data_IF_986514590632
#
_entry.id   IF_986514590632
#
_cell.length_a   1.000
_cell.length_b   1.000
_cell.length_c   1.000
_cell.angle_alpha   90.00
_cell.angle_beta   90.00
_cell.angle_gamma   90.00
#
_symmetry.space_group_name_H-M   'P 1'
#
loop_
_entity.id
_entity.type
_entity.pdbx_description
1 polymer ?
#
# COMPACT_ATOMS: atom_id res chain seq x y z
N UNK A 1 -20.21 8.30 -19.29
CA UNK A 1 -19.18 9.54 -18.59
C UNK A 1 -19.18 9.03 -17.11
N UNK A 2 -18.23 8.75 -16.54
CA UNK A 2 -18.33 9.32 -14.88
C UNK A 2 -17.10 10.28 -14.29
N UNK A 3 -16.75 10.88 -14.79
CA UNK A 3 -15.87 12.34 -14.79
C UNK A 3 -16.94 13.05 -13.85
N UNK A 4 -16.43 13.56 -12.92
CA UNK A 4 -16.51 13.89 -11.65
C UNK A 4 -18.04 13.48 -10.75
N UNK A 5 -18.12 12.11 -10.87
CA UNK A 5 -19.00 11.37 -10.58
C UNK A 5 -18.45 10.06 -9.25
N UNK A 6 -17.50 10.25 -9.15
CA UNK A 6 -16.34 8.93 -8.59
C UNK A 6 -15.91 9.67 -7.58
N UNK A 7 -16.05 9.29 -6.01
CA UNK A 7 -15.02 9.68 -5.59
C UNK A 7 -14.91 7.77 -4.36
N UNK A 8 -13.52 8.12 -3.19
CA UNK A 8 -13.50 7.26 -2.44
C UNK A 8 -13.67 7.88 -0.90
N UNK A 9 -14.03 6.57 -0.08
CA UNK A 9 -14.10 6.57 1.33
C UNK A 9 -13.55 5.72 1.86
N UNK A 10 -12.66 5.77 3.22
CA UNK A 10 -12.49 5.00 3.87
C UNK A 10 -12.97 3.44 4.32
N UNK A 11 -13.15 2.28 4.41
CA UNK A 11 -14.04 1.56 4.89
C UNK A 11 -14.77 1.85 5.91
N UNK A 12 -16.21 0.99 5.68
CA UNK A 12 -17.03 1.37 6.99
C UNK A 12 -16.18 0.91 8.82
N UNK A 13 -16.72 1.20 9.59
CA UNK A 13 -16.26 0.71 10.64
C UNK A 13 -17.42 -0.53 11.39
N UNK A 14 -16.49 -1.35 12.19
CA UNK A 14 -18.01 -2.65 12.46
C UNK A 14 -18.77 -2.10 13.44
N UNK A 15 -19.45 -2.83 14.39
CA UNK A 15 -20.79 -2.76 15.17
C UNK A 15 -20.61 -2.30 16.93
N UNK A 16 -19.09 -2.57 16.99
CA UNK A 16 -18.74 -3.01 18.31
C UNK A 16 -18.62 -1.91 19.13
N UNK A 17 -18.33 -1.61 20.64
CA UNK A 17 -17.40 -1.12 21.20
C UNK A 17 -16.26 -0.52 20.81
N UNK A 18 -15.97 0.79 20.32
CA UNK A 18 -14.48 1.16 19.95
C UNK A 18 -14.30 0.54 18.54
N UNK A 19 -14.94 0.74 17.76
CA UNK A 19 -14.74 0.25 16.38
C UNK A 19 -14.47 1.38 15.37
N UNK A 20 -13.43 0.76 14.62
CA UNK A 20 -13.15 1.55 13.59
C UNK A 20 -12.73 1.45 12.43
N UNK A 21 -12.62 2.06 11.26
CA UNK A 21 -12.19 1.20 9.60
C UNK A 21 -11.16 1.08 10.26
N UNK A 22 -11.12 -0.64 10.00
CA UNK A 22 -9.65 -1.50 9.70
C UNK A 22 -9.17 -1.69 8.25
N UNK A 23 -8.24 -0.74 7.52
CA UNK A 23 -7.65 -1.21 6.61
C UNK A 23 -6.43 -2.40 7.01
N UNK A 24 -6.11 -3.27 5.87
CA UNK A 24 -5.31 -4.51 5.87
C UNK A 24 -4.14 -3.98 4.99
N UNK A 25 -3.19 -4.16 5.70
CA UNK A 25 -1.78 -3.40 4.94
C UNK A 25 -1.10 -4.24 3.74
N UNK A 26 -1.60 -4.08 2.51
CA UNK A 26 -0.73 -4.80 1.84
C UNK A 26 0.16 -4.74 0.97
N UNK A 27 0.25 -4.74 -0.36
CA UNK A 27 1.40 -4.17 -1.28
C UNK A 27 2.15 -5.59 -1.64
N UNK A 28 3.34 -4.55 -2.48
CA UNK A 28 4.57 -5.67 -3.36
C UNK A 28 5.75 -5.33 -2.82
N UNK A 29 6.88 -6.29 -2.05
CA UNK A 29 7.91 -6.02 -2.11
C UNK A 29 8.97 -6.40 -3.29
N UNK A 30 9.74 -5.65 -3.88
CA UNK A 30 10.78 -5.90 -4.59
C UNK A 30 11.97 -7.01 -4.19
N UNK A 31 12.26 -7.97 -4.37
CA UNK A 31 13.69 -9.06 -4.24
C UNK A 31 14.19 -9.47 -5.31
N UNK A 32 15.53 -9.26 -5.77
CA UNK A 32 16.61 -10.02 -5.96
C UNK A 32 16.79 -11.55 -6.05
N UNK A 33 16.15 -12.53 -7.06
CA UNK A 33 16.26 -13.77 -6.88
C UNK A 33 17.93 -14.38 -6.45
N UNK A 34 18.24 -15.42 -5.18
CA UNK A 34 19.38 -15.56 -5.17
C UNK A 34 20.35 -16.25 -6.19
N UNK A 35 19.12 -16.65 -7.53
CA UNK A 35 19.58 -17.83 -8.61
C UNK A 35 20.04 -16.43 -9.70
N UNK A 36 20.07 -15.42 -9.23
CA UNK A 36 19.88 -14.55 -10.66
C UNK A 36 21.55 -14.73 -11.37
N UNK A 37 21.53 -14.79 -12.61
CA UNK A 37 22.99 -14.57 -13.63
C UNK A 37 23.25 -13.16 -13.52
N UNK A 38 22.76 -12.38 -12.93
CA UNK A 38 22.82 -10.61 -13.09
C UNK A 38 22.69 -10.02 -11.51
N UNK A 39 23.17 -10.20 -10.79
CA UNK A 39 22.86 -10.00 -9.05
C UNK A 39 22.67 -8.33 -9.04
N UNK A 40 23.84 -7.91 -9.80
CA UNK A 40 23.97 -6.34 -9.55
C UNK A 40 23.67 -5.91 -10.46
N UNK A 41 22.76 -6.04 -11.97
CA UNK A 41 22.23 -4.76 -12.24
C UNK A 41 20.38 -4.98 -12.36
N UNK A 42 20.47 -6.45 -10.99
CA UNK A 42 19.25 -6.82 -10.52
C UNK A 42 18.86 -5.70 -9.54
N UNK A 43 19.82 -6.04 -8.56
CA UNK A 43 20.50 -4.60 -7.23
C UNK A 43 19.69 -3.25 -7.86
N UNK A 44 20.06 -2.89 -8.99
CA UNK A 44 20.46 -1.59 -9.50
C UNK A 44 19.10 -1.40 -9.65
N UNK A 45 18.38 -2.46 -10.73
CA UNK A 45 16.91 -2.11 -10.72
C UNK A 45 16.25 -1.72 -9.63
N UNK A 46 15.56 -2.77 -8.55
CA UNK A 46 15.31 -2.20 -7.54
C UNK A 46 15.41 -1.40 -7.30
N UNK A 47 16.61 -0.36 -7.29
CA UNK A 47 17.10 0.33 -6.21
C UNK A 47 16.14 1.48 -6.90
N UNK A 48 16.17 1.94 -8.49
CA UNK A 48 15.72 2.19 -9.56
C UNK A 48 14.32 2.46 -9.38
N UNK A 49 13.70 1.14 -9.30
CA UNK A 49 12.08 1.26 -9.23
C UNK A 49 11.63 1.69 -7.54
N UNK A 50 12.60 1.80 -6.39
CA UNK A 50 11.89 2.05 -5.40
C UNK A 50 12.21 3.38 -4.81
N UNK A 51 12.94 4.15 -5.58
CA UNK A 51 13.49 5.52 -5.66
C UNK A 51 12.19 6.73 -5.71
N UNK A 52 12.57 7.87 -4.96
CA UNK A 52 11.75 8.94 -4.74
C UNK A 52 10.82 9.38 -6.03
N UNK A 53 11.74 9.75 -7.03
CA UNK A 53 11.59 9.83 -8.83
C UNK A 53 10.94 9.03 -9.51
N UNK A 54 11.31 7.71 -9.21
CA UNK A 54 10.21 6.78 -10.06
C UNK A 54 9.16 6.12 -9.37
N UNK A 55 9.00 6.60 -7.97
CA UNK A 55 7.66 6.34 -7.35
C UNK A 55 7.00 7.90 -7.57
N UNK A 56 7.53 8.61 -7.32
CA UNK A 56 6.74 9.81 -7.70
C UNK A 56 5.88 9.74 -9.33
N UNK A 57 7.24 9.27 -10.30
CA UNK A 57 6.89 9.44 -11.46
C UNK A 57 5.42 8.13 -11.78
N UNK A 58 5.63 6.95 -10.68
CA UNK A 58 4.64 6.21 -10.80
C UNK A 58 3.21 6.36 -10.45
N UNK A 59 3.14 7.60 -9.65
CA UNK A 59 2.16 7.94 -8.45
C UNK A 59 0.97 9.28 -9.57
N UNK A 60 1.90 10.05 -10.32
CA UNK A 60 1.59 11.05 -10.87
C UNK A 60 1.01 10.44 -12.60
N UNK A 61 1.23 9.17 -12.99
CA UNK A 61 1.02 8.47 -14.40
C UNK A 61 -0.22 7.80 -13.68
N UNK A 62 -0.34 6.86 -12.57
CA UNK A 62 -1.63 5.67 -12.54
C UNK A 62 -2.26 5.76 -11.32
N UNK A 63 -2.17 7.20 -10.65
CA UNK A 63 -1.93 7.25 -9.22
C UNK A 63 -1.89 5.58 -8.17
N UNK A 64 -1.41 5.26 -8.37
CA UNK A 64 -0.50 4.33 -7.41
C UNK A 64 0.05 5.11 -6.54
N UNK A 65 -0.03 4.21 -5.33
CA UNK A 65 0.31 4.72 -3.96
C UNK A 65 1.84 4.78 -3.29
N UNK A 66 2.46 5.52 -3.11
CA UNK A 66 3.92 5.52 -3.19
C UNK A 66 3.94 4.70 -1.39
N UNK A 67 5.08 4.12 -1.44
CA UNK A 67 5.66 3.54 -0.23
C UNK A 67 6.53 4.52 0.37
N UNK A 68 7.06 5.62 0.16
CA UNK A 68 7.33 6.62 0.68
C UNK A 68 6.71 7.43 1.35
N UNK A 69 6.77 7.63 2.27
CA UNK A 69 6.19 8.68 3.31
C UNK A 69 5.88 10.28 3.01
N UNK A 70 7.10 11.04 2.42
CA UNK A 70 7.24 12.01 2.17
C UNK A 70 6.75 12.16 0.76
N UNK A 71 6.30 11.46 -0.12
CA UNK A 71 5.88 11.75 -1.35
C UNK A 71 4.19 11.57 -0.88
N UNK A 72 3.66 11.24 0.07
CA UNK A 72 2.10 11.84 0.22
C UNK A 72 2.22 13.42 0.82
N UNK A 73 3.14 14.50 0.78
CA UNK A 73 3.12 15.47 1.17
C UNK A 73 3.44 16.27 -0.02
N UNK A 74 3.62 15.68 -1.52
CA UNK A 74 4.41 16.32 -2.25
C UNK A 74 3.06 17.23 -2.95
N UNK A 75 3.53 18.58 -3.59
CA UNK A 75 2.77 19.40 -4.31
C UNK A 75 2.06 18.82 -5.54
N UNK A 76 2.76 18.50 -6.63
CA UNK A 76 2.65 17.95 -7.71
C UNK A 76 1.65 16.99 -7.76
N UNK A 77 2.24 15.86 -6.60
CA UNK A 77 1.09 14.93 -6.20
C UNK A 77 -0.28 15.41 -5.91
N UNK A 78 -0.26 16.56 -5.11
CA UNK A 78 -1.49 16.46 -3.98
C UNK A 78 -2.39 17.49 -5.12
N UNK A 79 -1.25 17.90 -6.09
CA UNK A 79 -2.52 18.84 -7.31
C UNK A 79 -3.15 17.88 -8.28
N UNK A 80 -2.03 16.52 -8.80
CA UNK A 80 -2.23 15.89 -9.54
C UNK A 80 -3.23 14.83 -9.74
N UNK A 81 -3.25 13.98 -8.37
CA UNK A 81 -3.79 12.82 -7.76
C UNK A 81 -4.23 13.16 -6.18
N UNK A 82 -5.00 13.95 -6.34
CA UNK A 82 -5.68 14.29 -4.87
C UNK A 82 -6.02 13.30 -4.27
N UNK A 83 -6.07 12.17 -4.19
CA UNK A 83 -6.56 11.10 -3.93
C UNK A 83 -5.61 10.32 -2.67
N UNK A 84 -3.90 10.59 -3.37
CA UNK A 84 -2.70 10.11 -2.67
C UNK A 84 -2.90 10.98 -1.02
N UNK A 85 -2.73 12.10 -1.17
CA UNK A 85 -2.40 12.85 0.31
C UNK A 85 -3.43 12.37 1.09
N UNK A 86 -5.01 12.18 0.51
CA UNK A 86 -6.05 11.74 1.71
C UNK A 86 -5.82 10.32 1.84
N UNK A 87 -5.11 9.71 1.56
CA UNK A 87 -4.74 8.03 2.13
C UNK A 87 -3.48 8.17 2.99
N UNK A 88 -2.78 9.40 3.09
CA UNK A 88 -1.62 8.60 3.76
C UNK A 88 -2.31 8.10 5.69
N UNK A 89 -3.16 8.66 6.02
CA UNK A 89 -3.57 8.24 7.55
C UNK A 89 -3.98 6.46 7.41
N UNK A 90 -4.73 6.57 6.48
CA UNK A 90 -5.21 5.12 6.06
C UNK A 90 -4.68 4.00 5.95
N UNK A 91 -2.70 4.81 5.70
CA UNK A 91 -2.09 3.34 5.06
C UNK A 91 -0.96 3.81 6.64
N UNK A 92 -0.85 4.97 7.37
CA UNK A 92 -0.43 4.78 8.81
C UNK A 92 -1.06 4.05 9.66
N UNK A 93 -2.44 4.06 9.76
CA UNK A 93 -2.81 3.15 10.42
C UNK A 93 -3.19 1.93 10.25
N UNK A 94 -3.22 1.47 8.91
CA UNK A 94 -3.50 -0.07 8.28
C UNK A 94 -2.72 -1.20 9.19
N UNK A 95 -3.58 -2.13 9.58
CA UNK A 95 -2.98 -3.59 9.85
C UNK A 95 -2.24 -4.33 9.45
N UNK A 96 -1.20 -4.99 9.72
CA UNK A 96 -0.71 -6.36 8.57
C UNK A 96 -1.36 -7.43 9.19
N UNK A 97 -1.31 -8.48 8.19
CA UNK A 97 -2.12 -9.17 8.17
C UNK A 97 -1.33 -10.23 9.09
N UNK A 98 -1.92 -11.07 10.08
CA UNK A 98 -1.08 -11.84 11.21
C UNK A 98 -0.31 -12.91 10.60
N UNK A 99 0.07 -13.18 9.49
CA UNK A 99 0.68 -13.79 8.88
C UNK A 99 2.61 -14.47 9.44
N UNK A 100 3.06 -13.37 9.87
CA UNK A 100 4.13 -13.46 10.90
C UNK A 100 4.32 -14.26 12.01
N UNK A 101 3.10 -13.99 12.96
CA UNK A 101 2.65 -14.22 13.87
C UNK A 101 1.81 -15.56 13.56
N UNK A 102 0.84 -16.15 13.31
CA UNK A 102 0.07 -17.30 12.87
C UNK A 102 0.53 -18.15 11.91
N UNK A 103 1.97 -17.89 11.51
CA UNK A 103 2.77 -18.74 10.14
C UNK A 103 2.11 -19.69 9.69
N UNK A 104 2.10 -20.82 9.76
CA UNK A 104 1.41 -22.28 9.23
C UNK A 104 -0.20 -22.47 9.86
N UNK A 105 -0.22 -22.05 11.12
CA UNK A 105 -1.39 -21.33 11.10
C UNK A 105 -2.69 -20.81 10.99
N UNK A 106 -2.58 -19.59 9.82
CA UNK A 106 -3.00 -18.99 9.37
C UNK A 106 -4.30 -19.09 8.95
N UNK A 107 -4.70 -20.61 8.43
CA UNK A 107 -5.79 -20.74 7.93
C UNK A 107 -6.82 -21.35 9.26
N UNK A 108 -6.01 -21.70 10.12
CA UNK A 108 -6.90 -22.02 11.36
C UNK A 108 -7.31 -21.00 12.54
N UNK A 109 -6.25 -20.13 12.42
CA UNK A 109 -6.38 -18.93 12.89
C UNK A 109 -7.55 -17.81 12.00
N UNK A 110 -7.97 -18.18 10.82
CA UNK A 110 -8.98 -17.27 10.04
C UNK A 110 -10.27 -17.50 10.53
N UNK A 111 -10.33 -18.79 10.64
CA UNK A 111 -11.55 -20.01 10.54
C UNK A 111 -12.35 -19.26 12.55
N UNK A 112 -11.57 -18.92 13.41
CA UNK A 112 -11.64 -18.88 14.27
C UNK A 112 -13.06 -17.56 14.53
N UNK A 113 -13.11 -16.51 13.68
CA UNK A 113 -13.63 -14.92 13.25
C UNK A 113 -14.52 -15.47 12.01
N UNK A 114 -14.37 -16.76 11.17
CA UNK A 114 -16.08 -16.92 10.41
C UNK A 114 -16.44 -17.66 11.09
N UNK A 115 -17.55 -17.19 11.54
CA UNK A 115 -18.97 -18.34 11.82
C UNK A 115 -20.07 -17.82 10.36
#
# INVERSE_FOLDING_TARGET
PIKGRFDVAPLPAGTGEGARPAATLGGWNLAVSKYSKHPDAAIDLVKFIASPEMQKYRTLKTANLPTIAALYDDPDIARQQPIVPRWKEIFLNAQPRPSATARIKYNEASSQFWT
#
